data_IF_922942024601
#
_entry.id   IF_922942024601
#
_cell.length_a   1.000
_cell.length_b   1.000
_cell.length_c   1.000
_cell.angle_alpha   90.00
_cell.angle_beta   90.00
_cell.angle_gamma   90.00
#
_symmetry.space_group_name_H-M   'P 1'
#
loop_
_entity.id
_entity.type
_entity.pdbx_description
1 polymer ?
#
# COMPACT_ATOMS: atom_id res chain seq x y z
N UNK A 1 -11.55 -14.60 6.53
CA UNK A 1 -13.04 -15.74 6.50
C UNK A 1 -13.96 -14.78 6.19
N UNK A 2 -14.13 -14.06 4.77
CA UNK A 2 -15.13 -13.40 4.16
C UNK A 2 -16.39 -14.06 4.19
N UNK A 3 -17.53 -13.57 4.67
CA UNK A 3 -19.20 -13.95 4.45
C UNK A 3 -19.42 -14.35 3.57
N UNK A 4 -19.97 -15.49 3.14
CA UNK A 4 -20.90 -15.74 1.56
C UNK A 4 -21.91 -15.26 1.77
N UNK A 5 -22.29 -13.91 1.51
CA UNK A 5 -23.40 -12.67 1.68
C UNK A 5 -23.73 -12.46 0.40
N UNK A 6 -25.13 -11.99 0.14
CA UNK A 6 -26.41 -11.74 -1.51
C UNK A 6 -25.49 -9.90 -1.27
N UNK A 7 -25.46 -9.28 -2.55
CA UNK A 7 -24.86 -8.28 -2.20
C UNK A 7 -25.62 -6.66 -1.78
N UNK A 8 -26.94 -8.02 -0.81
CA UNK A 8 -27.81 -6.88 0.43
C UNK A 8 -27.15 -7.11 1.74
N UNK A 9 -26.56 -8.50 1.95
CA UNK A 9 -25.87 -8.58 3.25
C UNK A 9 -26.79 -9.52 3.92
N UNK A 10 -27.62 -10.36 3.10
CA UNK A 10 -27.93 -11.25 3.24
C UNK A 10 -27.75 -12.58 3.25
N UNK A 11 -27.68 -13.69 4.38
CA UNK A 11 -27.52 -15.22 4.01
C UNK A 11 -27.62 -15.62 3.04
N UNK A 12 -27.08 -16.48 1.79
CA UNK A 12 -27.36 -17.00 0.63
C UNK A 12 -27.99 -17.91 0.74
N UNK A 13 -29.59 -17.97 0.27
CA UNK A 13 -30.20 -19.29 0.18
C UNK A 13 -30.16 -20.06 -1.16
N UNK A 14 -30.33 -21.33 -1.24
CA UNK A 14 -30.09 -22.49 -1.97
C UNK A 14 -30.74 -21.94 -3.32
N UNK A 15 -31.14 -20.64 -3.53
CA UNK A 15 -32.25 -20.41 -4.56
C UNK A 15 -31.66 -19.15 -5.39
N UNK A 16 -30.74 -18.84 -4.52
CA UNK A 16 -30.57 -17.16 -5.16
C UNK A 16 -29.06 -17.68 -6.21
N UNK A 17 -29.50 -16.47 -6.99
CA UNK A 17 -28.48 -16.23 -8.55
C UNK A 17 -27.47 -16.42 -7.97
N UNK A 18 -26.27 -17.09 -8.80
CA UNK A 18 -24.68 -17.47 -8.42
C UNK A 18 -23.97 -16.21 -7.16
N UNK A 19 -23.68 -16.18 -6.14
CA UNK A 19 -23.23 -15.10 -5.74
C UNK A 19 -22.10 -14.45 -6.66
N UNK A 20 -22.42 -12.90 -6.89
CA UNK A 20 -21.33 -12.37 -7.67
C UNK A 20 -20.01 -12.23 -7.06
N UNK A 21 -19.01 -12.07 -7.69
CA UNK A 21 -17.76 -12.61 -6.84
C UNK A 21 -17.43 -11.16 -6.38
N UNK A 22 -17.12 -10.79 -5.44
CA UNK A 22 -16.95 -9.52 -4.59
C UNK A 22 -15.38 -9.24 -5.47
N UNK A 23 -15.18 -8.40 -6.06
CA UNK A 23 -13.97 -7.71 -6.35
C UNK A 23 -12.62 -8.01 -5.19
N UNK A 24 -11.54 -8.21 -5.61
CA UNK A 24 -10.69 -8.88 -4.51
C UNK A 24 -10.22 -7.63 -4.25
N UNK A 25 -10.02 -7.12 -3.32
CA UNK A 25 -9.05 -5.97 -3.06
C UNK A 25 -7.85 -6.13 -4.09
N UNK A 26 -7.19 -5.34 -4.57
CA UNK A 26 -5.23 -5.23 -5.33
C UNK A 26 -4.73 -5.52 -4.14
N UNK A 27 -3.86 -6.82 -4.03
CA UNK A 27 -3.01 -7.17 -2.77
C UNK A 27 -2.39 -6.02 -2.32
N UNK A 28 -2.24 -5.61 -1.42
CA UNK A 28 -2.01 -4.59 -0.35
C UNK A 28 -0.03 -5.05 -0.26
N UNK A 29 0.70 -4.15 -0.60
CA UNK A 29 2.55 -4.90 0.02
C UNK A 29 2.87 -3.73 0.68
N UNK A 30 3.05 -4.32 1.48
CA UNK A 30 3.94 -3.99 2.85
C UNK A 30 5.25 -3.92 2.11
N UNK A 31 5.89 -2.62 2.36
CA UNK A 31 7.64 -2.09 1.82
C UNK A 31 8.37 -1.26 3.03
N UNK A 32 9.84 -1.75 2.75
CA UNK A 32 10.62 -0.62 3.63
C UNK A 32 10.88 -0.03 2.34
N UNK A 33 10.46 1.62 2.73
CA UNK A 33 11.04 2.72 1.94
C UNK A 33 12.02 2.84 1.99
N UNK A 34 13.61 2.71 1.41
CA UNK A 34 14.58 3.40 1.37
C UNK A 34 15.22 5.20 1.15
N UNK A 35 15.04 5.93 1.56
CA UNK A 35 15.33 6.86 1.06
C UNK A 35 16.71 7.48 1.41
N UNK A 36 17.85 6.75 1.56
CA UNK A 36 19.51 7.04 1.56
C UNK A 36 19.63 8.43 0.54
N UNK A 37 19.24 9.09 -0.25
CA UNK A 37 19.78 10.36 -0.58
C UNK A 37 18.91 11.42 -0.10
N UNK A 38 18.14 11.79 0.59
CA UNK A 38 17.35 12.88 1.23
C UNK A 38 18.36 12.86 2.54
N UNK A 39 19.02 13.94 2.42
CA UNK A 39 20.11 14.64 3.42
C UNK A 39 19.84 14.94 4.65
N UNK A 40 18.93 14.32 5.15
CA UNK A 40 18.43 14.44 6.47
C UNK A 40 17.96 12.89 7.34
N UNK A 41 18.81 12.28 8.15
CA UNK A 41 18.17 11.53 9.45
C UNK A 41 18.57 10.28 9.63
N UNK A 42 18.40 9.29 10.62
CA UNK A 42 19.44 8.07 11.10
C UNK A 42 18.49 7.05 11.32
N UNK A 43 17.51 6.68 10.77
CA UNK A 43 16.68 5.56 9.82
C UNK A 43 16.27 6.01 8.36
N UNK A 44 17.02 4.58 7.42
CA UNK A 44 17.15 5.02 6.16
C UNK A 44 16.15 4.10 5.83
N UNK A 45 15.33 3.15 6.16
CA UNK A 45 13.99 2.72 5.63
C UNK A 45 12.89 2.88 6.31
N UNK A 46 11.83 3.30 6.20
CA UNK A 46 10.60 3.96 6.05
C UNK A 46 9.67 3.01 6.02
N UNK A 47 8.47 2.42 6.87
CA UNK A 47 7.58 1.50 6.58
C UNK A 47 6.56 2.21 5.41
N UNK A 48 6.15 1.64 4.85
CA UNK A 48 5.20 1.87 3.84
C UNK A 48 4.06 1.24 2.91
N UNK A 49 3.03 1.41 2.08
CA UNK A 49 2.39 0.51 1.79
C UNK A 49 2.30 0.44 0.13
N UNK A 50 2.73 -0.03 -0.55
CA UNK A 50 2.12 0.19 -2.16
C UNK A 50 1.12 -0.22 -2.55
N UNK A 51 0.13 1.23 -3.27
CA UNK A 51 -0.86 1.50 -3.74
C UNK A 51 -1.26 1.19 -5.11
N UNK A 52 0.25 1.30 -5.86
CA UNK A 52 -0.30 0.95 -7.40
C UNK A 52 1.24 0.75 -8.20
N UNK A 53 1.21 0.21 -9.31
CA UNK A 53 2.61 0.13 -10.19
C UNK A 53 2.05 0.89 -11.43
N UNK A 54 3.27 2.08 -11.93
CA UNK A 54 3.53 2.43 -13.23
C UNK A 54 4.58 1.65 -13.89
N UNK A 55 4.76 2.16 -15.26
CA UNK A 55 6.11 2.50 -16.09
C UNK A 55 6.32 3.82 -16.28
N UNK A 56 7.55 4.09 -16.35
CA UNK A 56 8.44 5.10 -16.61
C UNK A 56 9.28 4.80 -17.34
N UNK A 57 10.01 5.85 -17.86
CA UNK A 57 11.24 5.66 -18.56
C UNK A 57 12.47 4.98 -18.02
N UNK A 58 12.20 5.49 -16.79
CA UNK A 58 13.64 4.50 -16.11
C UNK A 58 13.35 3.05 -15.42
N UNK A 59 12.22 2.59 -15.87
CA UNK A 59 11.63 1.35 -15.10
C UNK A 59 10.21 1.34 -14.72
N UNK A 60 10.28 0.27 -13.63
CA UNK A 60 8.77 0.57 -12.91
C UNK A 60 8.98 1.32 -11.47
N UNK A 61 7.54 2.07 -11.24
CA UNK A 61 7.59 2.77 -9.88
C UNK A 61 6.43 2.64 -9.37
N UNK A 62 6.39 2.68 -7.81
CA UNK A 62 5.32 2.21 -7.17
C UNK A 62 4.70 3.69 -6.48
N UNK A 63 3.32 3.51 -6.79
CA UNK A 63 2.95 4.70 -5.72
C UNK A 63 3.29 4.27 -4.00
N UNK A 64 3.57 4.43 -3.50
CA UNK A 64 3.52 4.26 -2.01
C UNK A 64 3.29 5.47 -0.91
N UNK A 65 2.60 4.97 -0.02
CA UNK A 65 1.96 5.58 1.13
C UNK A 65 3.42 5.38 2.39
N UNK A 66 4.20 6.26 3.09
CA UNK A 66 5.22 5.52 4.04
C UNK A 66 5.05 7.37 4.67
N UNK A 67 6.19 6.75 6.56
CA UNK A 67 5.56 7.54 7.66
C UNK A 67 6.99 7.98 7.39
N UNK A 68 7.25 8.96 7.73
CA UNK A 68 8.66 9.51 7.98
C UNK A 68 8.25 10.22 9.89
N UNK A 69 8.97 9.35 10.77
CA UNK A 69 8.83 9.79 12.15
C UNK A 69 9.55 11.32 12.08
N UNK A 70 9.09 12.01 12.83
CA UNK A 70 9.57 13.44 14.32
C UNK A 70 9.87 14.24 12.72
N UNK A 71 9.62 14.39 11.21
CA UNK A 71 9.71 15.51 10.37
C UNK A 71 8.54 16.41 10.13
N UNK A 72 7.20 16.24 11.01
CA UNK A 72 6.62 18.00 11.30
C UNK A 72 7.19 18.67 12.66
N UNK A 73 6.90 19.91 12.38
CA UNK A 73 7.62 21.10 13.80
C UNK A 73 6.83 20.67 14.60
N UNK A 74 5.60 19.89 14.76
CA UNK A 74 5.06 19.50 15.83
C UNK A 74 4.95 17.93 16.59
N UNK A 75 6.08 17.26 16.23
CA UNK A 75 6.56 16.20 16.42
C UNK A 75 4.97 14.91 16.27
N UNK A 76 4.62 15.09 15.09
CA UNK A 76 3.66 14.31 14.38
C UNK A 76 4.38 13.63 13.17
N UNK A 77 4.36 12.22 13.06
CA UNK A 77 4.31 11.41 12.02
C UNK A 77 3.85 12.04 10.83
N UNK A 78 4.71 12.35 10.14
CA UNK A 78 4.05 12.66 8.52
C UNK A 78 3.76 11.61 7.38
N UNK A 79 2.71 10.99 6.89
CA UNK A 79 2.41 10.20 5.89
C UNK A 79 3.09 11.24 4.93
N UNK A 80 3.50 10.57 3.67
CA UNK A 80 3.85 10.99 2.20
C UNK A 80 3.60 10.05 1.60
N UNK A 81 2.60 10.98 0.46
CA UNK A 81 2.46 9.64 -0.69
C UNK A 81 3.52 10.05 -2.08
N UNK A 82 3.91 9.28 -2.35
CA UNK A 82 4.90 9.46 -3.90
C UNK A 82 5.17 8.11 -4.75
N UNK A 83 5.50 8.71 -5.84
CA UNK A 83 5.82 7.89 -6.73
C UNK A 83 7.39 7.01 -6.25
N UNK A 84 7.56 6.47 -6.20
CA UNK A 84 9.11 5.44 -5.72
C UNK A 84 9.76 4.66 -6.70
N UNK A 85 11.23 4.89 -7.44
CA UNK A 85 11.28 3.54 -8.02
C UNK A 85 11.61 2.00 -7.41
N UNK A 86 11.11 1.09 -7.96
CA UNK A 86 11.46 -0.34 -7.33
C UNK A 86 12.60 -0.58 -6.34
N UNK A 87 13.65 0.01 -7.26
CA UNK A 87 14.82 -0.23 -6.83
C UNK A 87 15.42 0.57 -4.89
N UNK A 88 13.72 1.35 -4.57
CA UNK A 88 14.15 2.03 -3.27
C UNK A 88 13.02 1.10 -2.87
N UNK A 89 12.23 0.31 -2.96
CA UNK A 89 11.48 -0.60 -2.00
C UNK A 89 11.87 -1.82 -1.45
N UNK A 90 11.66 -2.19 -0.53
CA UNK A 90 12.44 -3.83 0.14
C UNK A 90 10.89 -4.22 0.22
N UNK A 91 10.79 -5.52 0.25
CA UNK A 91 9.45 -6.22 0.09
C UNK A 91 9.82 -6.39 2.14
N UNK A 92 8.90 -6.76 2.85
CA UNK A 92 8.58 -7.61 4.07
C UNK A 92 8.92 -8.82 3.90
N UNK A 93 9.82 -9.07 4.30
CA UNK A 93 10.31 -10.65 4.43
C UNK A 93 9.13 -11.28 5.65
#
# INVERSE_FOLDING_TARGET
MNPNGTRNGRPLAAGDPYAVPVPQPPPVYHVWVNLSNLTTQIAQEYPGLVLGWRRSSDGYEAQVVYIIPGKTQRHSDASQIAWLPASKLKPRE
#
